data_IF_532016606223
#
_entry.id   IF_532016606223
#
_cell.length_a   1.000
_cell.length_b   1.000
_cell.length_c   1.000
_cell.angle_alpha   90.00
_cell.angle_beta   90.00
_cell.angle_gamma   90.00
#
_symmetry.space_group_name_H-M   'P 1'
#
loop_
_entity.id
_entity.type
_entity.pdbx_description
1 polymer ?
#
# COMPACT_ATOMS: atom_id res chain seq x y z
N UNK A 1 -10.78 -26.72 -5.36
CA UNK A 1 -11.27 -25.92 -4.27
C UNK A 1 -11.58 -24.22 -3.92
N UNK A 2 -12.60 -23.86 -4.55
CA UNK A 2 -12.65 -22.12 -4.79
C UNK A 2 -12.77 -21.88 -2.98
N UNK A 3 -11.83 -20.90 -2.32
CA UNK A 3 -11.97 -20.63 -1.18
C UNK A 3 -12.73 -19.12 -1.23
N UNK A 4 -13.99 -19.19 -1.44
CA UNK A 4 -14.82 -18.17 -1.37
C UNK A 4 -14.80 -17.27 -0.17
N UNK A 5 -13.20 -16.95 0.44
CA UNK A 5 -13.70 -15.79 1.25
C UNK A 5 -14.61 -15.35 1.69
N UNK A 6 -15.57 -15.63 2.13
CA UNK A 6 -16.40 -15.00 2.87
C UNK A 6 -15.94 -13.86 3.92
N UNK A 7 -16.09 -12.70 2.69
CA UNK A 7 -15.81 -11.56 3.73
C UNK A 7 -16.85 -11.19 5.09
N UNK A 8 -16.49 -11.44 6.36
CA UNK A 8 -17.71 -11.61 7.41
C UNK A 8 -18.96 -10.05 6.59
N UNK A 9 -19.35 -10.10 7.13
CA UNK A 9 -20.90 -9.56 7.03
C UNK A 9 -20.69 -8.39 8.04
N UNK A 10 -19.51 -7.32 8.15
CA UNK A 10 -19.38 -6.53 8.94
C UNK A 10 -18.38 -5.93 8.82
N UNK A 11 -17.68 -5.95 7.59
CA UNK A 11 -15.63 -5.67 6.89
C UNK A 11 -15.53 -4.75 7.18
N UNK A 12 -15.79 -3.43 7.60
CA UNK A 12 -15.80 -2.04 7.54
C UNK A 12 -15.46 -2.52 9.49
N UNK A 13 -16.18 -3.17 10.16
CA UNK A 13 -15.53 -2.89 12.08
C UNK A 13 -14.51 -4.15 11.91
N UNK A 14 -14.31 -5.10 11.57
CA UNK A 14 -13.07 -6.02 11.85
C UNK A 14 -11.89 -5.09 10.92
N UNK A 15 -11.98 -4.13 10.17
CA UNK A 15 -10.62 -3.54 9.76
C UNK A 15 -10.72 -2.48 10.75
N UNK A 16 -11.51 -1.85 11.15
CA UNK A 16 -11.23 -0.72 11.56
C UNK A 16 -10.62 -1.25 13.12
N UNK A 17 -10.59 -2.65 13.88
CA UNK A 17 -10.22 -3.03 14.91
C UNK A 17 -9.01 -3.11 14.72
N UNK A 18 -8.80 -3.71 13.57
CA UNK A 18 -7.27 -4.36 13.09
C UNK A 18 -6.28 -2.90 12.56
N UNK A 19 -7.01 -1.35 12.62
CA UNK A 19 -6.58 -0.73 12.12
C UNK A 19 -5.94 0.17 13.58
N UNK A 20 -6.68 -0.16 14.76
CA UNK A 20 -6.75 0.35 16.06
C UNK A 20 -5.04 -0.58 16.33
N UNK A 21 -5.19 -1.77 16.53
CA UNK A 21 -4.42 -2.75 16.46
C UNK A 21 -2.99 -2.80 15.74
N UNK A 22 -3.15 -1.97 14.83
CA UNK A 22 -1.91 -1.89 13.87
C UNK A 22 -1.45 -0.32 14.34
N UNK A 23 -1.47 0.67 14.88
CA UNK A 23 -0.91 1.47 15.60
C UNK A 23 0.86 1.32 15.60
N UNK A 24 1.46 2.60 14.72
CA UNK A 24 3.06 2.66 14.21
C UNK A 24 3.24 3.29 15.19
N UNK A 25 2.76 3.86 16.63
CA UNK A 25 3.46 4.29 17.60
C UNK A 25 3.85 3.24 18.36
N UNK A 26 5.10 3.89 19.26
CA UNK A 26 5.65 2.57 20.46
C UNK A 26 4.92 3.17 21.83
N UNK A 27 5.13 2.08 22.85
CA UNK A 27 4.49 2.20 23.90
C UNK A 27 4.22 3.30 24.22
N UNK A 28 5.12 4.61 24.65
CA UNK A 28 5.30 5.68 24.98
C UNK A 28 4.25 6.44 24.05
N UNK A 29 4.05 6.54 22.71
CA UNK A 29 2.72 7.54 22.21
C UNK A 29 3.80 7.72 20.96
N UNK A 30 4.82 7.42 21.32
CA UNK A 30 5.94 8.11 19.85
C UNK A 30 6.00 7.61 18.72
N UNK A 31 6.02 8.10 17.62
CA UNK A 31 6.45 7.19 15.88
C UNK A 31 7.96 6.71 16.16
N UNK A 32 7.79 5.63 15.89
CA UNK A 32 9.13 5.08 15.53
C UNK A 32 10.14 5.76 14.54
N UNK A 33 11.34 6.18 14.70
CA UNK A 33 12.01 6.54 14.09
C UNK A 33 12.18 5.32 12.76
N UNK A 34 12.23 6.39 11.71
CA UNK A 34 12.35 5.37 10.21
C UNK A 34 11.06 4.85 9.41
N UNK A 35 9.85 4.98 10.21
CA UNK A 35 8.33 4.35 10.12
C UNK A 35 8.60 4.77 8.16
N UNK A 36 8.83 5.84 7.77
CA UNK A 36 8.73 6.46 6.18
C UNK A 36 9.92 5.40 6.04
N UNK A 37 10.70 5.52 6.45
CA UNK A 37 12.03 4.50 5.65
C UNK A 37 11.46 2.68 5.53
N UNK A 38 11.31 2.37 6.59
CA UNK A 38 10.59 0.95 6.00
C UNK A 38 9.27 0.89 5.00
N UNK A 39 8.95 1.99 4.15
CA UNK A 39 8.08 1.85 3.04
C UNK A 39 8.87 1.60 1.78
N UNK A 40 9.73 2.09 1.81
CA UNK A 40 11.10 2.07 0.46
C UNK A 40 10.95 0.67 0.14
N UNK A 41 11.16 0.76 -1.43
CA UNK A 41 11.13 -0.93 -1.84
C UNK A 41 9.50 -0.41 -2.94
N UNK A 42 9.47 -1.85 -3.63
CA UNK A 42 8.28 -2.08 -4.42
C UNK A 42 7.29 -3.14 -3.94
N UNK A 43 5.78 -2.46 -3.51
CA UNK A 43 4.51 -3.25 -2.90
C UNK A 43 3.28 -3.12 -3.99
N UNK A 44 3.07 -4.56 -3.72
CA UNK A 44 1.68 -5.28 -4.05
C UNK A 44 0.32 -4.60 -3.46
N UNK A 45 -0.56 -4.25 -4.10
CA UNK A 45 -1.94 -3.77 -3.24
C UNK A 45 -2.53 -4.73 -3.67
N UNK A 46 -3.08 -5.59 -2.19
CA UNK A 46 -4.14 -6.01 -2.21
C UNK A 46 -5.71 -5.26 -1.57
N UNK A 47 -6.76 -5.94 -2.52
CA UNK A 47 -8.19 -5.12 -1.93
C UNK A 47 -8.43 -5.89 -0.50
N UNK A 48 -9.02 -5.70 0.18
CA UNK A 48 -9.49 -6.60 1.28
C UNK A 48 -10.92 -5.96 1.42
N UNK A 49 -11.84 -4.83 0.80
CA UNK A 49 -12.90 -4.34 0.92
C UNK A 49 -12.68 -3.17 0.15
N UNK A 50 -14.16 -2.76 -0.48
CA UNK A 50 -14.44 -1.38 -1.00
C UNK A 50 -15.43 -1.90 -2.60
N UNK A 51 -15.65 -1.28 -3.21
CA UNK A 51 -16.65 -1.08 -4.21
C UNK A 51 -15.67 -1.33 -5.41
N UNK A 52 -14.41 -0.82 -5.60
CA UNK A 52 -13.67 -1.01 -6.56
C UNK A 52 -12.92 -1.74 -7.00
N UNK A 53 -12.93 -2.82 -7.68
CA UNK A 53 -11.72 -4.07 -8.12
C UNK A 53 -10.57 -3.28 -8.32
N UNK A 54 -9.23 -3.24 -7.83
CA UNK A 54 -8.07 -3.01 -7.63
C UNK A 54 -7.25 -4.14 -8.39
N UNK A 55 -7.31 -5.10 -9.31
CA UNK A 55 -6.58 -5.95 -9.89
C UNK A 55 -5.15 -5.12 -10.37
N UNK A 56 -4.26 -5.15 -9.99
CA UNK A 56 -3.06 -5.24 -10.62
C UNK A 56 -2.50 -4.08 -10.17
N UNK A 57 -2.64 -3.55 -8.82
CA UNK A 57 -2.15 -2.03 -8.39
C UNK A 57 -0.40 -2.19 -7.69
N UNK A 58 0.11 -1.62 -8.10
CA UNK A 58 1.56 -1.86 -7.59
C UNK A 58 1.95 -0.19 -6.86
N UNK A 59 2.75 -0.12 -5.83
CA UNK A 59 3.13 0.81 -5.40
C UNK A 59 5.20 0.62 -5.38
N UNK A 60 5.55 2.05 -5.79
CA UNK A 60 6.88 1.83 -5.72
C UNK A 60 7.48 3.64 -4.80
N UNK A 61 7.86 2.56 -3.40
CA UNK A 61 8.38 4.10 -2.63
C UNK A 61 10.06 4.23 -2.58
N UNK A 62 10.42 5.36 -2.56
CA UNK A 62 11.57 6.07 -2.57
C UNK A 62 11.61 6.76 -1.40
N UNK A 63 12.59 7.27 -0.33
CA UNK A 63 12.72 8.71 0.40
C UNK A 63 11.30 9.53 0.54
N UNK A 64 10.41 9.22 0.94
CA UNK A 64 9.03 9.31 1.13
C UNK A 64 8.10 9.79 -0.12
N UNK A 65 8.60 9.36 -1.19
CA UNK A 65 7.93 9.60 -2.18
C UNK A 65 7.55 8.18 -3.30
N UNK A 66 6.81 8.37 -4.05
CA UNK A 66 6.48 7.35 -4.66
C UNK A 66 5.12 7.31 -5.86
N UNK A 67 4.91 6.20 -6.82
CA UNK A 67 4.07 5.91 -7.88
C UNK A 67 3.22 4.92 -7.54
N UNK A 68 2.56 5.19 -7.61
CA UNK A 68 0.98 4.00 -7.71
C UNK A 68 0.99 3.61 -9.45
N UNK A 69 0.93 2.65 -10.07
CA UNK A 69 0.66 2.17 -11.21
C UNK A 69 -0.07 0.95 -10.82
N UNK A 70 -1.47 1.20 -12.16
CA UNK A 70 -2.65 0.37 -12.45
C UNK A 70 -2.48 0.26 -13.95
N UNK A 71 -2.35 -1.52 -13.67
CA UNK A 71 -2.18 -2.20 -14.74
C UNK A 71 -3.55 -2.22 -15.22
N UNK A 72 -4.01 -1.62 -16.56
CA UNK A 72 -5.29 -1.62 -17.00
C UNK A 72 -5.03 -2.65 -18.03
N UNK A 73 -6.50 -3.08 -18.35
CA UNK A 73 -6.68 -4.05 -19.84
C UNK A 73 -6.98 -2.69 -21.16
N UNK A 74 -7.35 -1.77 -20.61
CA UNK A 74 -7.30 -1.10 -21.81
C UNK A 74 -5.51 -0.82 -22.80
N UNK A 75 -5.59 -0.52 -24.03
CA UNK A 75 -4.64 -0.36 -24.74
C UNK A 75 -4.78 0.89 -25.64
N UNK A 76 -3.20 1.56 -25.66
CA UNK A 76 -3.03 2.35 -26.11
C UNK A 76 -3.05 2.32 -27.42
N UNK A 77 -3.83 3.37 -28.56
CA UNK A 77 -3.59 2.86 -30.16
C UNK A 77 -2.59 2.65 -30.49
N UNK A 78 -0.92 2.01 -29.90
CA UNK A 78 0.21 1.47 -29.99
C UNK A 78 0.40 0.14 -29.68
N UNK A 79 -1.03 -0.36 -28.96
CA UNK A 79 -0.96 -1.70 -28.89
C UNK A 79 -0.43 -2.10 -27.44
N UNK A 80 0.07 -0.67 -27.22
CA UNK A 80 0.39 -0.65 -25.64
C UNK A 80 -0.26 -0.77 -24.08
N UNK A 81 -0.30 -1.67 -23.18
CA UNK A 81 -1.19 -1.23 -21.88
C UNK A 81 -1.37 -0.01 -21.56
N UNK A 82 -2.28 0.24 -21.05
CA UNK A 82 -2.34 2.33 -20.82
C UNK A 82 -2.22 1.39 -19.28
N UNK A 83 -0.90 2.16 -18.50
CA UNK A 83 -0.53 2.06 -17.11
C UNK A 83 -0.19 3.44 -16.72
N UNK A 84 -1.71 4.03 -16.29
CA UNK A 84 -1.72 5.23 -15.49
C UNK A 84 -0.86 5.15 -13.91
N UNK A 85 0.00 6.39 -14.15
CA UNK A 85 0.95 6.83 -12.90
C UNK A 85 0.15 7.74 -11.94
N UNK A 86 0.12 7.54 -10.35
CA UNK A 86 -0.42 8.38 -10.12
C UNK A 86 0.96 8.74 -8.89
N UNK A 87 1.69 9.76 -9.01
CA UNK A 87 2.57 10.28 -7.66
C UNK A 87 1.95 10.63 -6.59
N UNK A 88 2.48 10.13 -5.77
CA UNK A 88 2.35 10.57 -4.35
C UNK A 88 3.48 11.29 -3.64
N UNK A 89 3.04 11.49 -2.31
CA UNK A 89 4.65 12.30 -1.25
C UNK A 89 3.73 11.21 0.12
N UNK A 90 4.85 10.79 0.89
CA UNK A 90 4.56 9.97 1.98
C UNK A 90 4.62 11.25 3.59
N UNK A 91 3.75 11.24 3.90
CA UNK A 91 3.75 12.26 5.36
C UNK A 91 3.33 11.53 6.85
N UNK A 92 4.25 11.45 7.71
CA UNK A 92 4.39 10.92 8.87
C UNK A 92 3.34 12.13 9.90
N UNK A 93 2.07 11.07 10.45
CA UNK A 93 1.19 11.43 11.26
C UNK A 93 1.57 10.68 12.50
N UNK A 94 0.38 11.30 13.55
CA UNK A 94 0.11 10.60 14.26
C UNK A 94 -0.58 9.30 14.35
N UNK A 95 0.45 7.91 14.65
CA UNK A 95 -0.02 6.84 14.33
C UNK A 95 -0.23 6.25 12.81
N UNK A 96 0.22 7.39 12.00
CA UNK A 96 -0.05 5.97 10.40
C UNK A 96 0.61 6.96 9.89
N UNK A 97 1.18 6.42 8.19
CA UNK A 97 1.97 7.26 7.34
C UNK A 97 0.20 7.61 6.06
N UNK A 98 0.70 8.80 6.43
CA UNK A 98 -0.29 9.25 4.73
C UNK A 98 0.46 9.68 3.56
N UNK A 99 -0.07 8.64 3.07
CA UNK A 99 -0.15 8.60 1.34
C UNK A 99 -0.54 9.80 0.58
N UNK A 100 -0.14 11.00 -0.34
CA UNK A 100 -0.86 11.97 -0.40
C UNK A 100 -0.51 12.27 -2.07
N UNK A 101 -1.73 11.80 -2.77
CA UNK A 101 -1.55 11.98 -4.20
C UNK A 101 -1.58 13.40 -4.78
N UNK A 102 -0.63 13.61 -6.02
CA UNK A 102 -0.26 14.86 -5.94
C UNK A 102 -0.76 15.58 -7.15
N UNK A 103 -1.29 16.57 -7.65
CA UNK A 103 -2.18 17.59 -8.78
C UNK A 103 -3.18 17.15 -8.71
N UNK A 104 -4.09 16.40 -9.92
CA UNK A 104 -5.39 16.95 -10.18
C UNK A 104 -5.96 15.56 -9.05
N UNK A 105 -5.27 14.47 -8.54
CA UNK A 105 -5.75 13.41 -7.48
C UNK A 105 -5.49 13.64 -6.20
N UNK A 106 -5.18 15.17 -5.97
CA UNK A 106 -5.08 15.56 -4.31
C UNK A 106 -6.11 15.20 -3.71
N UNK A 107 -7.41 14.80 -3.55
CA UNK A 107 -8.49 14.82 -2.86
C UNK A 107 -8.33 12.74 -2.95
N UNK A 108 -7.38 12.35 -3.14
CA UNK A 108 -7.11 10.83 -2.37
C UNK A 108 -6.32 10.85 -1.85
N UNK A 109 -6.07 9.99 -0.43
CA UNK A 109 -5.31 10.02 0.49
C UNK A 109 -4.88 8.36 0.76
N UNK A 110 -4.28 7.89 1.13
CA UNK A 110 -4.40 6.60 1.64
C UNK A 110 -3.53 6.68 3.07
N UNK A 111 -3.87 6.39 3.99
CA UNK A 111 -3.49 6.03 5.34
C UNK A 111 -2.77 4.46 5.59
N UNK A 112 -1.54 4.51 6.06
CA UNK A 112 -1.16 3.72 6.70
C UNK A 112 -0.80 3.13 7.98
N UNK A 113 -0.90 2.04 8.34
CA UNK A 113 -0.53 1.07 9.66
C UNK A 113 0.75 -0.03 9.42
N UNK A 114 1.69 -0.32 10.01
CA UNK A 114 2.88 -1.50 9.74
C UNK A 114 1.83 -2.44 10.73
N UNK A 115 1.37 -3.52 10.33
CA UNK A 115 1.36 -5.08 10.68
C UNK A 115 2.70 -5.67 11.59
N UNK A 116 1.88 -6.98 12.32
CA UNK A 116 3.18 -7.60 13.14
C UNK A 116 3.82 -8.20 12.04
N UNK A 117 3.14 -8.83 10.61
CA UNK A 117 3.69 -9.33 9.93
C UNK A 117 4.23 -8.88 9.21
N UNK A 118 4.78 -7.65 9.33
CA UNK A 118 5.30 -6.36 8.07
C UNK A 118 4.61 -6.23 7.10
N UNK A 119 3.74 -6.53 7.00
CA UNK A 119 2.63 -5.94 5.90
C UNK A 119 1.94 -4.53 6.15
N UNK A 120 1.86 -3.46 5.57
CA UNK A 120 1.31 -2.62 5.88
C UNK A 120 -0.38 -2.88 5.55
N UNK A 121 -1.33 -2.13 6.51
CA UNK A 121 -2.77 -2.40 6.22
C UNK A 121 -2.85 -0.83 5.77
N UNK A 122 -3.96 -0.75 4.97
CA UNK A 122 -4.22 0.63 4.25
C UNK A 122 -5.54 0.59 4.37
N UNK A 123 -5.94 2.31 4.54
CA UNK A 123 -7.41 2.46 4.60
C UNK A 123 -7.36 3.81 3.07
N UNK A 124 -7.86 3.57 1.96
CA UNK A 124 -8.31 4.49 0.92
C UNK A 124 -9.14 5.59 1.24
N UNK A 125 -9.26 6.80 1.14
CA UNK A 125 -9.87 7.90 1.12
C UNK A 125 -10.04 8.83 -0.15
N UNK A 126 -10.90 9.49 -0.16
CA UNK A 126 -11.07 10.08 -1.38
C UNK A 126 -12.08 11.89 -1.05
N UNK A 127 -11.82 12.53 -0.74
CA UNK A 127 -12.10 14.17 -0.25
C UNK A 127 -12.80 13.34 1.17
N UNK A 128 -11.80 12.98 2.62
CA UNK A 128 -12.20 12.82 3.44
C UNK A 128 -13.34 11.27 3.86
N UNK A 129 -13.83 10.66 2.45
CA UNK A 129 -14.47 9.61 2.67
C UNK A 129 -13.67 8.38 2.68
N UNK A 130 -13.66 7.54 3.59
CA UNK A 130 -13.05 6.22 3.57
C UNK A 130 -13.75 5.41 1.99
N UNK A 131 -13.28 4.45 1.44
CA UNK A 131 -13.79 4.19 0.10
C UNK A 131 -13.78 2.43 0.20
N UNK A 132 -12.57 2.22 0.52
CA UNK A 132 -11.80 0.97 0.49
C UNK A 132 -10.79 0.91 1.35
N UNK A 133 -10.54 -0.67 1.55
CA UNK A 133 -9.47 -1.10 2.58
C UNK A 133 -8.36 -2.11 1.67
N UNK A 134 -6.96 -2.03 2.30
CA UNK A 134 -6.25 -2.55 1.16
C UNK A 134 -5.00 -2.90 2.00
N UNK A 135 -4.17 -3.77 1.59
CA UNK A 135 -2.88 -3.84 1.96
C UNK A 135 -1.62 -4.09 1.28
N UNK A 136 -0.54 -3.34 1.27
CA UNK A 136 0.75 -3.23 1.06
C UNK A 136 1.49 -4.65 1.11
N UNK A 137 1.71 -5.51 0.39
CA UNK A 137 2.51 -6.73 0.20
C UNK A 137 3.78 -6.45 -0.40
N UNK A 138 5.24 -6.55 0.45
CA UNK A 138 6.08 -6.73 -0.39
C UNK A 138 6.58 -7.57 -1.58
N UNK A 139 7.14 -6.91 -2.96
CA UNK A 139 7.35 -7.56 -3.88
C UNK A 139 8.73 -7.86 -3.35
N UNK A 140 8.77 -8.94 -3.24
CA UNK A 140 10.23 -10.24 -2.92
C UNK A 140 10.87 -9.44 -3.89
N UNK A 141 11.73 -9.20 -4.59
CA UNK A 141 13.05 -9.40 -5.04
C UNK A 141 13.69 -10.78 -5.16
N UNK A 142 13.12 -12.10 -5.97
CA UNK A 142 13.84 -12.67 -6.10
C UNK A 142 15.54 -12.40 -5.45
N UNK A 143 16.32 -12.80 -4.33
CA UNK A 143 17.58 -12.91 -4.66
C UNK A 143 18.17 -13.63 -5.95
N UNK A 144 19.01 -12.36 -6.29
CA UNK A 144 19.86 -12.97 -7.52
C UNK A 144 20.96 -14.20 -7.12
N UNK A 145 20.58 -15.49 -7.69
CA UNK A 145 21.04 -16.15 -7.44
C UNK A 145 23.37 -15.93 -7.82
N UNK A 146 23.29 -14.38 -8.93
CA UNK A 146 24.78 -13.89 -8.90
C UNK A 146 24.65 -12.97 -7.78
N UNK A 147 24.15 -12.68 -6.83
CA UNK A 147 24.85 -11.82 -5.65
C UNK A 147 25.27 -12.92 -4.45
N UNK A 148 25.06 -13.65 -4.59
CA UNK A 148 25.43 -14.75 -3.55
C UNK A 148 26.27 -15.46 -3.71
N UNK A 149 27.45 -15.66 -5.20
CA UNK A 149 28.24 -15.80 -5.02
C UNK A 149 29.48 -15.21 -4.91
N UNK A 150 29.42 -13.54 -4.88
CA UNK A 150 30.18 -13.02 -4.90
C UNK A 150 31.31 -12.42 -3.72
N UNK A 151 30.57 -13.06 -2.93
CA UNK A 151 30.91 -13.11 -1.42
C UNK A 151 32.15 -14.27 -1.00
N UNK A 152 32.22 -15.03 -2.09
CA UNK A 152 33.27 -16.61 -1.91
C UNK A 152 34.82 -15.48 -2.72
N UNK A 153 35.18 -14.69 -2.08
CA UNK A 153 36.93 -14.33 -3.01
C UNK A 153 37.61 -15.32 -2.21
#
# INVERSE_FOLDING_TARGET
MSFTKHEPRGGSRFYEERWERADTRDAEGQEALSVVGNLDGDWKVERLSGPVPMPFVRKRIRAGRGTTRVSTPLRRRSGLPLEPKLPFRLEQREGHVALIYLGPFSFLVDELRLEEDGSWLGRANAAGFRYAWFRLIPLVSTPNPASGIRNFG
#
